data_IF_383443202326
#
_entry.id   IF_383443202326
#
_cell.length_a   1.000
_cell.length_b   1.000
_cell.length_c   1.000
_cell.angle_alpha   90.00
_cell.angle_beta   90.00
_cell.angle_gamma   90.00
#
_symmetry.space_group_name_H-M   'P 1'
#
loop_
_entity.id
_entity.type
_entity.pdbx_description
1 polymer ?
#
# COMPACT_ATOMS: atom_id res chain seq x y z
N UNK A 1 16.11 -4.70 -34.35
CA UNK A 1 15.34 -5.68 -34.23
C UNK A 1 14.88 -6.81 -33.08
N UNK A 2 15.65 -7.26 -32.78
CA UNK A 2 15.31 -7.91 -31.41
C UNK A 2 15.10 -7.48 -30.18
N UNK A 3 14.95 -6.36 -29.61
CA UNK A 3 14.72 -5.56 -28.19
C UNK A 3 13.12 -4.96 -28.25
N UNK A 4 12.31 -4.71 -29.96
CA UNK A 4 11.45 -4.99 -29.26
C UNK A 4 10.43 -5.49 -28.93
N UNK A 5 10.69 -6.83 -28.89
CA UNK A 5 9.94 -8.08 -28.42
C UNK A 5 10.05 -8.21 -27.01
N UNK A 6 10.87 -7.65 -26.10
CA UNK A 6 11.37 -7.73 -24.77
C UNK A 6 10.09 -6.37 -24.33
N UNK A 7 10.16 -5.14 -24.86
CA UNK A 7 8.98 -3.77 -24.01
C UNK A 7 7.79 -4.15 -24.96
N UNK A 8 7.45 -5.10 -26.29
CA UNK A 8 5.97 -5.28 -26.12
C UNK A 8 5.26 -6.27 -26.12
N UNK A 9 5.94 -7.25 -25.11
CA UNK A 9 5.34 -8.85 -24.30
C UNK A 9 5.13 -8.45 -22.78
N UNK A 10 5.73 -7.79 -22.79
CA UNK A 10 5.35 -7.05 -20.74
C UNK A 10 5.09 -6.33 -20.40
N UNK A 11 3.74 -5.57 -20.77
CA UNK A 11 3.11 -4.49 -20.70
C UNK A 11 1.41 -5.38 -20.58
N UNK A 12 1.56 -6.34 -20.91
CA UNK A 12 0.33 -6.53 -20.16
C UNK A 12 0.59 -6.43 -18.92
N UNK A 13 0.52 -5.19 -18.67
CA UNK A 13 0.27 -4.31 -17.34
C UNK A 13 -1.12 -4.65 -16.69
N UNK A 14 -0.95 -6.04 -15.53
CA UNK A 14 -1.12 -5.83 -14.54
C UNK A 14 -2.30 -4.75 -14.57
N UNK A 15 -3.98 -4.77 -14.93
CA UNK A 15 -4.83 -4.84 -13.55
C UNK A 15 -4.45 -5.31 -12.53
N UNK A 16 -3.38 -4.75 -11.78
CA UNK A 16 -3.09 -5.44 -10.64
C UNK A 16 -4.77 -4.23 -9.95
N UNK A 17 -5.17 -5.10 -9.90
CA UNK A 17 -6.32 -4.96 -8.56
C UNK A 17 -5.22 -4.97 -7.61
N UNK A 18 -4.99 -3.30 -6.62
CA UNK A 18 -4.78 -3.41 -5.43
C UNK A 18 -4.93 -5.13 -4.72
N UNK A 19 -3.36 -5.55 -4.45
CA UNK A 19 -3.63 -6.57 -3.45
C UNK A 19 -4.65 -6.07 -2.37
N UNK A 20 -6.00 -6.15 -2.32
CA UNK A 20 -7.30 -6.52 -1.63
C UNK A 20 -6.26 -7.84 -0.79
N UNK A 21 -5.55 -7.53 0.29
CA UNK A 21 -5.54 -8.92 0.81
C UNK A 21 -6.52 -9.61 1.18
N UNK A 22 -6.82 -10.17 0.49
CA UNK A 22 -8.33 -11.44 0.03
C UNK A 22 -7.20 -12.57 1.16
N UNK A 23 -7.68 -12.67 2.55
CA UNK A 23 -7.72 -13.47 2.99
C UNK A 23 -8.33 -14.87 2.86
N UNK A 24 -7.59 -15.69 1.87
CA UNK A 24 -8.76 -16.86 1.36
C UNK A 24 -8.99 -17.69 2.46
N UNK A 25 -9.95 -17.45 3.12
CA UNK A 25 -11.21 -17.93 3.53
C UNK A 25 -11.44 -19.55 2.83
N UNK A 26 -10.49 -20.50 3.18
CA UNK A 26 -11.24 -21.93 2.45
C UNK A 26 -12.31 -22.40 2.89
N UNK A 27 -13.16 -22.64 2.11
CA UNK A 27 -14.75 -22.52 2.31
C UNK A 27 -14.50 -24.29 3.20
N UNK A 28 -15.46 -24.52 4.13
CA UNK A 28 -16.08 -25.49 4.87
C UNK A 28 -17.21 -25.34 5.04
N UNK A 29 -18.05 -25.83 5.27
CA UNK A 29 -19.71 -26.44 4.94
C UNK A 29 -19.97 -26.11 6.37
N UNK A 30 -21.56 -25.18 6.21
CA UNK A 30 -22.17 -25.07 7.69
C UNK A 30 -22.61 -25.99 8.55
N UNK A 31 -22.81 -26.10 9.79
CA UNK A 31 -23.28 -26.92 10.61
C UNK A 31 -24.04 -25.98 11.17
N UNK A 32 -25.56 -26.29 11.36
CA UNK A 32 -26.14 -25.13 12.67
C UNK A 32 -26.32 -25.64 14.01
N UNK A 33 -26.06 -24.63 14.64
CA UNK A 33 -26.13 -24.90 16.08
C UNK A 33 -26.56 -23.52 16.82
N UNK A 34 -28.00 -23.50 17.50
CA UNK A 34 -27.90 -22.04 17.75
C UNK A 34 -27.54 -22.47 19.52
N UNK A 35 -26.93 -21.45 20.09
CA UNK A 35 -26.38 -21.37 21.75
C UNK A 35 -26.89 -19.94 21.94
N UNK A 36 -27.46 -19.68 22.90
CA UNK A 36 -28.04 -18.32 23.37
C UNK A 36 -27.27 -17.76 24.39
N UNK A 37 -27.08 -16.47 24.36
CA UNK A 37 -26.17 -15.98 25.16
C UNK A 37 -26.44 -15.50 26.44
N UNK A 38 -24.88 -14.54 26.82
CA UNK A 38 -25.21 -13.65 27.77
C UNK A 38 -24.73 -12.74 27.21
N UNK A 39 -24.83 -11.46 27.94
CA UNK A 39 -25.07 -10.08 27.49
C UNK A 39 -23.41 -8.96 27.50
N UNK A 40 -23.16 -8.20 26.95
CA UNK A 40 -22.18 -7.58 26.54
C UNK A 40 -21.49 -6.96 27.76
N UNK A 41 -20.25 -6.59 27.96
CA UNK A 41 -19.62 -5.83 28.27
C UNK A 41 -18.25 -5.51 27.11
N UNK A 42 -17.83 -4.18 27.19
CA UNK A 42 -16.70 -3.69 26.45
C UNK A 42 -16.24 -4.64 25.11
N UNK A 43 -16.28 -3.98 24.11
CA UNK A 43 -15.93 -4.41 22.46
C UNK A 43 -14.20 -3.80 22.26
N UNK A 44 -13.39 -4.24 22.86
CA UNK A 44 -12.12 -4.38 22.23
C UNK A 44 -11.41 -5.54 22.34
N UNK A 45 -12.47 -6.59 23.00
CA UNK A 45 -11.63 -8.16 22.86
C UNK A 45 -12.27 -8.84 21.84
N UNK A 46 -13.17 -8.83 21.00
CA UNK A 46 -13.47 -9.74 20.08
C UNK A 46 -12.18 -9.56 18.65
N UNK A 47 -11.53 -8.38 18.26
CA UNK A 47 -10.63 -8.38 17.46
C UNK A 47 -9.32 -9.35 17.31
N UNK A 48 -8.98 -9.02 18.84
CA UNK A 48 -7.74 -9.27 19.04
C UNK A 48 -7.84 -11.14 19.12
N UNK A 49 -8.63 -11.98 19.53
CA UNK A 49 -8.76 -13.49 19.85
C UNK A 49 -8.49 -14.11 19.01
N UNK A 50 -8.72 -13.32 17.07
CA UNK A 50 -9.04 -14.12 15.86
C UNK A 50 -7.49 -13.85 15.13
N UNK A 51 -6.75 -12.77 15.18
CA UNK A 51 -5.36 -12.27 14.72
C UNK A 51 -4.25 -13.63 15.76
N UNK A 52 -5.07 -13.69 17.25
CA UNK A 52 -3.44 -14.09 17.77
C UNK A 52 -3.56 -15.34 17.63
N UNK A 53 -5.08 -16.14 17.81
CA UNK A 53 -5.10 -17.53 17.21
C UNK A 53 -4.39 -17.99 16.05
N UNK A 54 -4.51 -16.85 14.43
CA UNK A 54 -4.22 -17.52 13.63
C UNK A 54 -2.47 -16.93 13.47
N UNK A 55 -2.13 -16.22 14.35
CA UNK A 55 -0.39 -16.09 14.81
C UNK A 55 -0.08 -17.15 15.49
N UNK A 56 -0.93 -17.55 16.53
CA UNK A 56 -0.13 -18.95 17.26
C UNK A 56 0.04 -19.98 16.11
N UNK A 57 -0.70 -20.17 15.20
CA UNK A 57 -0.84 -21.67 14.33
C UNK A 57 0.38 -21.28 13.32
N UNK A 58 0.93 -19.91 13.30
CA UNK A 58 1.90 -19.80 12.29
C UNK A 58 3.02 -19.50 12.67
N UNK A 59 3.25 -19.76 14.22
CA UNK A 59 4.58 -19.58 15.24
C UNK A 59 5.03 -17.98 15.29
N UNK A 60 4.62 -17.05 14.43
CA UNK A 60 4.77 -16.02 14.59
C UNK A 60 4.65 -14.83 15.42
N UNK A 61 5.73 -13.95 16.14
CA UNK A 61 5.06 -12.93 16.84
C UNK A 61 4.22 -11.45 16.28
N UNK A 62 3.33 -11.44 16.89
CA UNK A 62 2.21 -10.29 16.18
C UNK A 62 2.64 -9.27 17.60
N UNK A 63 2.75 -7.72 17.13
CA UNK A 63 2.81 -7.04 17.73
C UNK A 63 1.12 -6.06 17.53
N UNK A 64 0.65 -5.42 18.04
CA UNK A 64 -0.22 -4.66 17.76
C UNK A 64 -0.53 -3.22 18.60
N UNK A 65 -0.90 -2.23 17.86
CA UNK A 65 -1.50 -0.65 18.10
C UNK A 65 -2.16 0.12 17.71
N UNK A 66 -1.76 1.34 17.59
CA UNK A 66 -3.27 2.05 17.05
C UNK A 66 -2.42 3.40 16.90
N UNK A 67 -2.92 4.25 15.61
CA UNK A 67 -2.38 5.18 14.83
C UNK A 67 -4.26 6.03 15.09
N UNK A 68 -3.39 7.28 16.04
CA UNK A 68 -4.15 8.69 16.09
C UNK A 68 -3.71 9.57 14.96
N UNK A 69 -4.69 10.51 14.56
CA UNK A 69 -4.48 11.72 13.76
C UNK A 69 -4.93 12.83 14.91
N UNK A 70 -4.48 13.90 15.20
CA UNK A 70 -4.42 14.97 15.81
C UNK A 70 -5.40 15.86 15.80
N UNK A 71 -6.26 16.02 16.31
CA UNK A 71 -7.65 17.16 15.95
C UNK A 71 -7.98 16.81 14.74
N UNK A 72 -8.23 15.56 14.02
CA UNK A 72 -8.81 14.67 13.09
C UNK A 72 -9.19 13.40 13.52
N UNK A 73 -10.00 12.94 12.72
CA UNK A 73 -10.89 11.29 12.51
C UNK A 73 -9.84 10.91 11.07
N UNK A 74 -9.71 9.29 11.69
CA UNK A 74 -8.34 8.47 10.80
C UNK A 74 -9.15 8.61 9.44
N UNK A 75 -7.71 8.88 8.50
CA UNK A 75 -8.96 9.22 6.82
C UNK A 75 -9.53 7.64 6.65
N UNK A 76 -10.42 7.78 5.53
CA UNK A 76 -10.88 6.55 5.37
C UNK A 76 -9.88 5.23 4.40
N UNK A 77 -8.28 6.23 4.20
CA UNK A 77 -7.82 5.32 3.59
C UNK A 77 -6.73 4.53 4.89
N UNK A 78 -6.27 3.36 4.50
CA UNK A 78 -5.22 2.58 5.36
C UNK A 78 -4.08 3.35 5.31
N UNK A 79 -3.44 4.09 6.70
CA UNK A 79 -2.36 4.76 7.02
C UNK A 79 -1.40 3.30 6.95
N UNK A 80 -0.23 3.79 6.29
CA UNK A 80 1.04 2.77 6.31
C UNK A 80 1.86 2.72 7.63
N UNK A 81 2.09 1.99 8.11
CA UNK A 81 2.65 1.77 9.54
C UNK A 81 3.86 0.65 8.82
N UNK A 82 5.57 1.39 9.54
CA UNK A 82 6.78 0.89 9.25
C UNK A 82 7.26 0.52 10.17
N UNK A 83 8.34 -0.67 10.51
CA UNK A 83 9.03 -0.65 11.15
C UNK A 83 10.19 -0.60 11.04
N UNK A 84 11.19 0.12 11.38
CA UNK A 84 12.55 0.56 11.00
C UNK A 84 13.66 -0.44 12.13
N UNK A 85 14.39 -1.10 11.53
CA UNK A 85 15.83 -0.94 12.80
C UNK A 85 16.79 -0.95 11.60
N UNK A 86 17.64 -0.42 12.84
CA UNK A 86 18.65 0.24 12.71
C UNK A 86 18.88 1.43 11.00
N UNK A 87 17.74 2.05 11.02
CA UNK A 87 17.67 2.74 9.83
C UNK A 87 16.84 2.23 8.52
N UNK A 88 16.89 0.90 8.67
CA UNK A 88 16.35 0.18 7.26
C UNK A 88 14.63 -0.26 7.82
N UNK A 89 13.90 -0.24 6.99
CA UNK A 89 12.66 -0.43 7.57
C UNK A 89 12.78 -1.82 7.18
N UNK A 90 12.12 -2.68 7.73
CA UNK A 90 12.32 -4.06 7.66
C UNK A 90 10.42 -4.93 7.76
N UNK A 91 9.76 -3.96 8.22
CA UNK A 91 7.99 -4.66 8.11
C UNK A 91 7.32 -3.20 7.90
N UNK A 92 6.45 -3.60 7.07
CA UNK A 92 5.27 -2.89 6.93
C UNK A 92 3.84 -3.54 6.92
N UNK A 93 3.29 -2.30 7.30
CA UNK A 93 1.27 -3.49 7.47
C UNK A 93 0.91 -1.86 7.50
N UNK A 94 -0.58 -2.25 7.70
CA UNK A 94 -1.57 -0.50 7.69
C UNK A 94 -2.56 -0.69 8.68
N UNK A 95 -2.47 0.53 9.08
CA UNK A 95 -3.80 0.68 10.37
C UNK A 95 -4.94 1.05 9.40
N UNK A 96 -6.19 0.14 10.17
CA UNK A 96 -7.75 0.65 9.28
C UNK A 96 -7.97 1.69 9.69
N UNK A 97 -9.37 1.60 9.17
CA UNK A 97 -10.10 2.82 9.18
C UNK A 97 -10.25 3.55 10.82
N UNK A 98 -10.15 2.62 11.79
CA UNK A 98 -9.99 2.82 13.44
C UNK A 98 -8.76 3.46 13.64
N UNK A 99 -7.79 3.89 12.80
CA UNK A 99 -6.20 3.24 13.15
C UNK A 99 -5.72 2.50 14.01
N UNK A 100 -6.56 0.77 13.95
CA UNK A 100 -5.80 0.00 14.67
C UNK A 100 -4.99 -1.42 13.26
N UNK A 101 -3.27 -1.14 13.92
CA UNK A 101 -2.88 -2.16 13.39
C UNK A 101 -2.30 -3.32 14.11
N UNK A 102 -1.59 -4.21 12.87
CA UNK A 102 -1.28 -5.47 13.74
C UNK A 102 0.07 -5.80 12.37
N UNK A 103 1.19 -5.94 13.29
CA UNK A 103 2.58 -6.15 12.65
C UNK A 103 2.82 -7.25 13.46
N UNK A 104 2.89 -8.06 11.62
CA UNK A 104 3.67 -9.59 12.26
C UNK A 104 4.79 -9.93 11.70
N UNK A 105 5.49 -9.96 12.35
CA UNK A 105 6.99 -10.68 12.42
C UNK A 105 7.50 -12.50 12.32
N UNK A 106 8.13 -12.30 10.82
CA UNK A 106 8.66 -13.57 10.71
C UNK A 106 9.29 -14.38 11.65
N UNK A 107 8.67 -15.61 11.90
CA UNK A 107 9.92 -16.30 13.02
C UNK A 107 10.82 -16.75 11.91
N UNK A 108 10.50 -16.77 10.95
CA UNK A 108 11.99 -17.71 9.95
C UNK A 108 13.23 -16.53 9.95
N UNK A 109 14.45 -16.99 10.70
CA UNK A 109 15.57 -16.28 10.50
C UNK A 109 15.93 -16.76 8.96
N UNK A 110 16.62 -15.76 8.43
CA UNK A 110 16.84 -16.24 6.67
C UNK A 110 18.62 -17.23 6.78
N UNK A 111 18.21 -18.12 6.02
CA UNK A 111 19.50 -19.09 6.04
C UNK A 111 20.65 -18.74 6.67
N UNK A 112 21.06 -17.60 6.60
CA UNK A 112 22.26 -17.16 7.00
C UNK A 112 22.37 -16.65 8.82
N UNK A 113 21.13 -16.25 8.75
CA UNK A 113 20.57 -16.02 10.52
C UNK A 113 20.72 -17.42 10.95
N UNK A 114 20.55 -18.35 10.50
CA UNK A 114 20.46 -19.90 11.42
C UNK A 114 21.79 -20.16 11.57
N UNK A 115 22.51 -19.31 10.85
CA UNK A 115 24.46 -20.45 11.52
C UNK A 115 24.57 -19.81 12.65
N UNK A 116 24.46 -18.14 12.65
CA UNK A 116 24.63 -17.53 13.95
C UNK A 116 23.82 -17.13 14.94
N UNK A 117 22.96 -17.91 15.18
CA UNK A 117 21.78 -17.81 16.10
C UNK A 117 21.96 -18.95 17.96
N UNK A 118 22.55 -18.57 18.85
CA UNK A 118 22.33 -19.01 19.81
C UNK A 118 21.39 -18.87 20.11
N UNK A 119 20.57 -20.52 20.46
CA UNK A 119 19.27 -20.90 20.71
C UNK A 119 18.74 -20.19 21.68
N UNK A 120 19.14 -19.39 22.85
CA UNK A 120 19.24 -19.18 23.85
C UNK A 120 18.09 -17.59 24.02
N UNK A 121 18.08 -17.31 22.69
CA UNK A 121 17.46 -16.00 22.38
C UNK A 121 15.81 -16.06 21.85
N UNK A 122 14.83 -14.98 22.32
CA UNK A 122 13.45 -15.55 21.59
C UNK A 122 13.50 -14.82 20.67
N UNK A 123 12.68 -15.33 19.67
CA UNK A 123 12.63 -15.02 18.03
C UNK A 123 12.18 -13.42 18.51
N UNK A 124 11.78 -12.75 18.90
CA UNK A 124 11.77 -11.25 18.60
C UNK A 124 12.76 -10.77 19.24
N UNK A 125 13.51 -11.02 19.90
CA UNK A 125 14.83 -10.29 19.73
C UNK A 125 15.79 -9.27 19.07
N UNK A 126 15.21 -9.73 17.58
CA UNK A 126 15.82 -8.83 16.58
C UNK A 126 14.79 -7.51 16.23
N UNK A 127 13.58 -7.38 17.01
CA UNK A 127 13.04 -6.42 16.92
C UNK A 127 12.86 -5.53 18.09
N UNK A 128 13.55 -5.97 19.12
CA UNK A 128 14.24 -4.57 20.16
C UNK A 128 15.09 -3.53 19.99
N UNK A 129 14.11 -2.06 20.46
CA UNK A 129 14.89 -0.95 19.65
C UNK A 129 14.67 -0.45 18.61
N UNK A 130 14.02 -1.66 17.36
CA UNK A 130 13.36 -0.79 16.02
C UNK A 130 12.20 0.19 16.67
N UNK A 131 12.04 0.94 15.66
CA UNK A 131 11.31 2.18 15.69
C UNK A 131 10.20 1.92 14.85
N UNK A 132 9.17 2.15 15.11
CA UNK A 132 7.71 2.20 14.63
C UNK A 132 6.95 3.61 14.37
N UNK A 133 6.89 3.84 12.71
CA UNK A 133 6.39 5.17 12.81
C UNK A 133 5.12 4.92 11.59
N UNK A 134 4.34 5.76 11.57
CA UNK A 134 3.21 6.03 10.68
C UNK A 134 3.17 6.93 9.65
N UNK A 135 3.17 6.90 8.27
CA UNK A 135 3.22 7.69 7.26
C UNK A 135 1.85 7.96 6.86
N UNK A 136 1.50 9.15 6.33
CA UNK A 136 0.63 9.97 5.65
C UNK A 136 0.83 11.47 5.28
N UNK A 137 0.82 11.65 3.92
CA UNK A 137 1.27 12.82 3.19
C UNK A 137 0.53 14.05 4.35
N UNK A 138 1.37 15.39 4.38
CA UNK A 138 0.88 15.99 5.42
C UNK A 138 1.08 16.28 7.01
N UNK A 139 1.53 15.21 7.29
CA UNK A 139 1.73 14.87 8.71
C UNK A 139 3.04 14.15 9.54
N UNK A 140 3.51 14.68 10.46
CA UNK A 140 4.40 14.35 11.53
C UNK A 140 4.05 13.07 11.94
N UNK A 141 4.67 11.95 12.24
CA UNK A 141 4.67 10.86 13.46
C UNK A 141 4.92 10.33 14.47
N UNK A 142 4.68 10.72 15.44
CA UNK A 142 5.36 10.22 16.48
C UNK A 142 6.09 9.13 16.22
N UNK A 143 6.85 8.31 16.81
CA UNK A 143 7.96 7.47 16.99
C UNK A 143 7.36 6.51 18.11
N UNK A 144 7.43 5.23 18.19
CA UNK A 144 7.29 4.26 19.00
C UNK A 144 8.21 3.67 19.25
N UNK A 145 9.27 3.53 20.07
CA UNK A 145 10.54 2.17 20.30
C UNK A 145 9.64 1.15 20.79
N UNK A 146 10.40 -0.12 19.90
CA UNK A 146 9.79 -1.68 20.65
C UNK A 146 11.04 -2.46 21.64
N UNK A 147 10.46 -1.51 22.92
CA UNK A 147 10.92 -1.73 24.33
C UNK A 147 11.10 -3.46 24.48
N UNK A 148 11.50 -4.23 25.19
CA UNK A 148 11.66 -5.11 25.97
C UNK A 148 10.91 -6.11 26.49
N UNK A 149 9.80 -5.76 25.53
CA UNK A 149 8.51 -6.35 25.71
C UNK A 149 8.18 -7.87 26.02
N UNK A 150 7.27 -8.09 27.06
CA UNK A 150 7.33 -9.73 27.68
C UNK A 150 6.20 -9.95 26.42
N UNK A 151 6.72 -9.94 25.79
CA UNK A 151 5.65 -10.70 24.40
C UNK A 151 4.31 -11.41 24.71
N UNK A 152 5.17 -12.80 26.03
CA UNK A 152 3.57 -13.56 26.34
C UNK A 152 2.46 -12.68 26.83
N UNK A 153 2.84 -11.54 27.28
CA UNK A 153 2.22 -10.33 28.46
C UNK A 153 1.21 -9.65 28.10
N UNK A 154 1.54 -9.12 26.84
CA UNK A 154 1.32 -7.88 26.56
C UNK A 154 1.58 -7.55 24.57
N UNK A 155 1.59 -7.52 24.07
CA UNK A 155 2.03 -7.24 22.66
C UNK A 155 1.61 -5.81 22.00
N UNK A 156 0.88 -5.30 22.97
CA UNK A 156 0.88 -3.48 22.39
C UNK A 156 1.78 -3.09 22.56
N UNK A 157 2.18 -2.24 21.44
CA UNK A 157 3.57 -1.33 21.27
C UNK A 157 2.78 0.20 21.93
N UNK A 158 1.51 -0.02 21.96
CA UNK A 158 0.82 2.02 22.04
C UNK A 158 0.60 2.66 21.06
N UNK A 159 0.33 3.95 21.03
CA UNK A 159 -0.30 4.64 19.99
C UNK A 159 0.70 5.26 19.46
N UNK A 160 0.96 5.38 17.89
CA UNK A 160 1.39 6.17 17.28
C UNK A 160 0.53 7.59 16.88
N UNK A 161 0.68 9.04 17.29
CA UNK A 161 -0.01 9.87 16.80
C UNK A 161 0.88 10.82 15.65
N UNK A 162 -0.24 11.17 15.13
CA UNK A 162 0.09 11.66 13.36
C UNK A 162 -0.30 13.29 13.89
N UNK A 163 0.90 14.06 13.95
CA UNK A 163 0.73 15.85 14.08
C UNK A 163 0.68 16.36 12.55
N UNK A 164 -0.05 17.27 12.54
CA UNK A 164 0.01 18.22 10.86
C UNK A 164 0.96 18.94 10.69
N UNK A 165 1.75 18.67 9.92
CA UNK A 165 3.33 19.27 9.54
C UNK A 165 2.33 20.67 8.80
N UNK A 166 2.87 22.18 9.16
CA UNK A 166 2.21 23.05 8.50
C UNK A 166 3.37 23.70 7.56
N UNK A 167 4.06 22.69 7.48
CA UNK A 167 5.21 23.13 5.99
C UNK A 167 4.55 22.07 5.16
N UNK A 168 4.13 21.17 5.05
CA UNK A 168 3.85 20.13 4.00
C UNK A 168 3.22 21.33 3.03
N UNK A 169 3.76 21.05 1.80
CA UNK A 169 3.10 21.48 0.56
C UNK A 169 1.55 20.85 0.14
N UNK A 170 1.74 19.50 0.53
CA UNK A 170 0.25 18.75 0.83
C UNK A 170 0.22 17.68 1.13
N UNK A 171 -1.05 17.39 1.53
CA UNK A 171 -2.14 16.74 2.55
C UNK A 171 -2.89 15.38 1.92
N UNK A 172 -2.22 14.12 2.75
CA UNK A 172 -3.48 13.21 2.24
C UNK A 172 -5.11 13.37 2.83
N UNK A 173 -5.17 14.53 3.62
CA UNK A 173 -7.08 14.84 4.06
C UNK A 173 -6.97 16.23 3.44
N UNK A 174 -7.85 16.43 2.97
CA UNK A 174 -8.56 17.67 2.27
C UNK A 174 -8.63 18.46 3.30
N UNK A 175 -7.80 19.87 3.29
CA UNK A 175 -8.34 21.18 3.59
C UNK A 175 -9.93 21.79 3.33
N UNK A 176 -10.13 21.17 2.12
CA UNK A 176 -11.83 22.01 2.14
C UNK A 176 -13.12 21.06 3.50
N UNK A 177 -12.90 20.25 3.83
CA UNK A 177 -12.85 19.60 4.83
C UNK A 177 -13.81 20.38 5.33
N UNK A 178 -13.15 21.43 6.27
CA UNK A 178 -13.08 22.00 7.65
C UNK A 178 -14.57 23.02 7.41
N UNK A 179 -14.63 23.15 5.61
CA UNK A 179 -15.57 24.84 5.34
C UNK A 179 -16.72 24.01 4.51
N UNK A 180 -16.54 22.54 4.84
CA UNK A 180 -17.91 21.75 3.88
C UNK A 180 -19.36 22.28 4.91
N UNK A 181 -20.45 22.02 3.97
CA UNK A 181 -22.10 22.58 4.74
C UNK A 181 -21.86 21.40 5.62
N UNK A 182 -22.82 21.51 6.48
CA UNK A 182 -23.17 20.52 7.57
C UNK A 182 -23.91 18.98 7.06
N UNK A 183 -24.83 19.83 5.75
CA UNK A 183 -25.14 18.84 4.80
C UNK A 183 -24.95 17.67 4.46
N UNK A 184 -24.11 18.32 3.72
CA UNK A 184 -22.96 17.63 2.75
C UNK A 184 -21.96 16.73 3.85
N UNK A 185 -21.95 17.26 5.00
CA UNK A 185 -20.95 16.29 5.73
C UNK A 185 -21.76 15.50 6.63
N UNK A 186 -23.00 15.97 6.84
CA UNK A 186 -24.23 14.50 7.46
C UNK A 186 -24.06 13.45 6.25
N UNK A 187 -24.33 14.06 5.19
CA UNK A 187 -24.18 12.38 3.70
C UNK A 187 -22.75 11.95 3.61
N UNK A 188 -22.04 12.37 4.03
CA UNK A 188 -20.54 11.84 3.97
C UNK A 188 -20.39 11.07 5.23
N UNK A 189 -20.73 11.24 6.00
CA UNK A 189 -21.05 10.73 7.88
C UNK A 189 -21.65 9.10 7.47
N UNK A 190 -22.73 9.38 6.60
CA UNK A 190 -23.75 8.50 6.39
C UNK A 190 -22.71 7.41 5.39
N UNK A 191 -22.33 7.96 4.55
CA UNK A 191 -21.72 7.05 3.34
C UNK A 191 -20.71 5.90 4.26
N UNK A 192 -19.44 7.23 5.32
CA UNK A 192 -18.74 6.14 5.71
C UNK A 192 -19.20 4.66 6.61
N UNK A 193 -20.09 5.52 7.44
CA UNK A 193 -20.87 4.32 8.42
C UNK A 193 -21.45 3.13 7.48
N UNK A 194 -22.26 3.12 5.98
CA UNK A 194 -22.56 2.15 5.11
C UNK A 194 -21.52 1.12 4.71
N UNK A 195 -20.07 1.89 4.27
CA UNK A 195 -19.22 1.47 3.71
C UNK A 195 -18.56 0.59 4.50
N UNK A 196 -18.57 1.27 6.13
CA UNK A 196 -18.09 -0.29 7.00
C UNK A 196 -19.24 -1.27 7.32
N UNK A 197 -20.21 -0.78 7.25
CA UNK A 197 -21.22 -1.89 6.75
C UNK A 197 -20.86 -3.04 5.40
N UNK A 198 -20.12 -2.71 4.88
CA UNK A 198 -20.11 -3.59 3.32
C UNK A 198 -21.50 -2.95 2.41
N UNK A 199 -22.22 -2.24 2.66
CA UNK A 199 -23.20 -1.65 1.65
C UNK A 199 -22.84 -0.29 0.76
N UNK A 200 -21.85 -0.94 0.20
CA UNK A 200 -21.90 -0.17 -1.09
C UNK A 200 -22.30 0.59 -2.16
N UNK A 201 -23.26 -0.08 -2.66
CA UNK A 201 -24.47 1.35 -3.33
C UNK A 201 -25.17 2.13 -2.44
N UNK A 202 -25.65 1.77 -1.10
CA UNK A 202 -25.80 3.13 -0.38
C UNK A 202 -24.73 3.96 0.19
N UNK A 203 -23.62 3.87 0.04
CA UNK A 203 -22.40 4.48 0.53
C UNK A 203 -22.52 5.59 -0.79
N UNK A 204 -22.17 4.76 -1.53
CA UNK A 204 -22.02 5.94 -3.18
C UNK A 204 -23.17 6.53 -3.59
N UNK A 205 -24.78 6.43 -2.74
CA UNK A 205 -25.67 7.22 -3.32
C UNK A 205 -25.66 8.45 -2.13
N UNK A 206 -25.23 7.97 -0.84
CA UNK A 206 -24.85 9.27 -0.08
C UNK A 206 -23.48 10.44 -0.45
N UNK A 207 -22.56 9.73 -1.17
CA UNK A 207 -21.66 10.61 -1.60
C UNK A 207 -21.87 11.15 -2.70
N UNK A 208 -22.70 10.88 -3.80
CA UNK A 208 -22.98 11.22 -4.79
C UNK A 208 -24.19 12.54 -4.24
N UNK A 209 -25.06 12.52 -2.94
CA UNK A 209 -25.52 13.71 -2.38
C UNK A 209 -25.12 14.50 -1.72
N UNK A 210 -23.27 14.06 -0.65
CA UNK A 210 -22.49 14.95 -1.08
C UNK A 210 -22.30 15.67 -1.52
N UNK A 211 -21.61 15.74 -2.49
CA UNK A 211 -20.97 16.12 -3.43
C UNK A 211 -21.85 16.87 -4.48
N UNK A 212 -23.23 16.73 -4.21
CA UNK A 212 -24.48 17.73 -4.60
C UNK A 212 -24.57 18.74 -3.99
N UNK A 213 -24.54 18.40 -2.49
CA UNK A 213 -24.94 19.50 -1.50
C UNK A 213 -23.85 20.08 -1.63
N UNK A 214 -22.56 20.32 -1.57
CA UNK A 214 -21.11 20.70 -1.46
C UNK A 214 -20.05 20.41 -2.96
N UNK A 215 -20.31 20.85 -4.51
CA UNK A 215 -19.25 20.26 -5.23
C UNK A 215 -17.47 20.57 -5.08
N UNK A 216 -17.43 21.80 -3.66
CA UNK A 216 -15.92 21.91 -3.25
C UNK A 216 -15.32 20.83 -1.88
N UNK A 217 -16.20 19.75 -1.90
CA UNK A 217 -16.15 18.57 -0.89
C UNK A 217 -15.10 17.46 -1.25
N UNK A 218 -14.09 18.26 -1.73
CA UNK A 218 -13.14 17.43 -2.32
C UNK A 218 -12.61 15.76 -1.84
N UNK A 219 -12.90 15.59 -0.71
CA UNK A 219 -12.84 14.16 0.40
C UNK A 219 -14.17 13.36 -0.29
N UNK A 220 -14.97 14.08 0.14
CA UNK A 220 -16.01 12.90 -0.52
C UNK A 220 -15.89 12.84 -2.55
N UNK A 221 -15.67 13.47 -3.14
CA UNK A 221 -15.44 13.51 -5.01
C UNK A 221 -14.17 12.11 -4.69
N UNK A 222 -13.56 11.95 -3.98
CA UNK A 222 -12.12 10.54 -3.69
C UNK A 222 -12.95 9.98 -3.41
N UNK A 223 -13.75 9.85 -2.23
CA UNK A 223 -14.01 8.63 -1.83
C UNK A 223 -15.06 8.03 -2.75
N UNK A 224 -16.16 8.73 -3.59
CA UNK A 224 -17.09 8.87 -4.29
C UNK A 224 -16.04 8.22 -5.80
N UNK A 225 -15.27 8.56 -6.26
CA UNK A 225 -14.15 7.58 -7.25
C UNK A 225 -13.57 6.40 -6.82
N UNK A 226 -13.31 5.92 -5.75
CA UNK A 226 -13.10 4.73 -5.21
C UNK A 226 -13.87 3.69 -5.36
N UNK A 227 -15.39 4.08 -5.13
CA UNK A 227 -16.58 3.38 -5.16
C UNK A 227 -16.26 3.08 -6.36
N UNK A 228 -16.65 4.05 -7.33
CA UNK A 228 -17.25 3.83 -9.26
C UNK A 228 -15.66 2.78 -9.69
N UNK A 229 -14.60 3.07 -9.02
CA UNK A 229 -13.49 2.63 -9.93
C UNK A 229 -13.50 1.01 -10.27
N UNK A 230 -14.30 0.31 -9.60
CA UNK A 230 -14.53 -1.17 -9.89
C UNK A 230 -15.45 -1.57 -10.82
N UNK A 231 -16.08 -0.43 -11.18
CA UNK A 231 -17.15 -0.53 -12.11
C UNK A 231 -17.81 0.19 -13.07
N UNK A 232 -17.36 1.07 -13.26
CA UNK A 232 -17.07 2.76 -13.88
C UNK A 232 -15.56 3.51 -13.53
N UNK A 233 -15.19 2.78 -14.12
CA UNK A 233 -13.81 3.52 -14.50
C UNK A 233 -13.21 4.90 -14.84
N UNK A 234 -14.15 5.36 -16.26
CA UNK A 234 -14.54 6.85 -16.03
C UNK A 234 -15.13 7.70 -15.54
N UNK A 235 -16.29 6.92 -14.80
CA UNK A 235 -16.42 7.79 -13.72
C UNK A 235 -15.90 8.20 -12.70
N UNK A 236 -14.82 7.16 -12.20
CA UNK A 236 -14.22 7.21 -11.09
C UNK A 236 -12.78 8.18 -11.50
N UNK A 237 -12.54 7.99 -12.64
CA UNK A 237 -11.61 9.50 -13.18
C UNK A 237 -11.98 10.72 -13.17
N UNK A 238 -13.01 10.87 -13.85
CA UNK A 238 -14.38 12.09 -13.49
C UNK A 238 -13.94 12.67 -11.60
N UNK A 239 -14.50 11.81 -10.93
CA UNK A 239 -14.26 11.54 -9.83
C UNK A 239 -13.32 12.20 -8.88
N UNK A 240 -12.18 11.68 -9.10
CA UNK A 240 -10.47 12.00 -8.68
C UNK A 240 -10.11 13.61 -9.17
N UNK A 241 -10.55 13.66 -10.48
CA UNK A 241 -10.34 15.26 -11.27
C UNK A 241 -11.25 16.16 -10.84
N UNK A 242 -12.40 16.01 -10.22
CA UNK A 242 -13.18 16.38 -9.25
C UNK A 242 -12.29 17.13 -7.95
N UNK A 243 -12.21 16.05 -7.11
CA UNK A 243 -11.31 16.33 -6.19
C UNK A 243 -10.25 16.97 -6.10
N UNK A 244 -9.39 16.79 -7.03
CA UNK A 244 -8.36 17.38 -7.38
C UNK A 244 -8.17 19.04 -7.88
N UNK A 245 -9.12 19.54 -8.53
CA UNK A 245 -9.95 20.40 -8.69
C UNK A 245 -10.33 21.57 -7.67
N UNK A 246 -11.16 20.63 -6.61
CA UNK A 246 -11.79 21.23 -5.42
C UNK A 246 -10.62 21.70 -4.41
N UNK A 247 -9.52 20.72 -4.36
CA UNK A 247 -8.15 20.47 -3.34
C UNK A 247 -6.83 20.67 -4.07
N UNK A 248 -6.08 21.21 -4.78
CA UNK A 248 -5.20 21.18 -5.46
C UNK A 248 -4.04 20.61 -5.08
N UNK A 249 -3.91 20.44 -3.41
CA UNK A 249 -2.76 20.12 -2.23
C UNK A 249 -3.35 18.61 -2.07
N UNK A 250 -4.63 18.05 -2.11
CA UNK A 250 -5.04 16.92 -1.66
C UNK A 250 -4.53 16.21 -2.63
N UNK A 251 -3.10 15.32 -1.88
CA UNK A 251 -2.55 14.38 -2.39
C UNK A 251 -3.00 13.00 -2.70
N UNK A 252 -4.18 12.67 -1.76
CA UNK A 252 -4.58 11.13 -2.26
C UNK A 252 -5.44 10.99 -3.15
N UNK A 253 -5.89 11.90 -4.47
CA UNK A 253 -6.35 11.55 -6.09
C UNK A 253 -5.38 11.30 -6.97
N UNK A 254 -3.94 11.48 -6.62
CA UNK A 254 -3.36 11.28 -7.82
C UNK A 254 -2.93 10.21 -8.33
N UNK A 255 -2.49 9.15 -7.01
CA UNK A 255 -2.44 7.98 -7.30
C UNK A 255 -3.41 7.14 -8.03
N UNK A 256 -4.53 7.07 -7.35
CA UNK A 256 -5.64 6.37 -8.42
C UNK A 256 -6.09 7.44 -9.91
N UNK A 257 -5.48 8.34 -10.16
CA UNK A 257 -6.01 9.30 -11.43
C UNK A 257 -4.65 8.25 -12.17
N UNK A 258 -3.43 8.72 -11.80
CA UNK A 258 -2.36 7.54 -12.43
C UNK A 258 -2.62 6.25 -12.55
N UNK A 259 -3.20 5.25 -11.82
CA UNK A 259 -3.90 4.09 -12.34
C UNK A 259 -4.73 4.13 -13.23
N UNK A 260 -5.75 4.17 -12.92
CA UNK A 260 -6.80 4.54 -14.34
C UNK A 260 -6.10 4.92 -15.24
N UNK A 261 -5.38 5.86 -15.63
CA UNK A 261 -4.74 7.03 -16.74
C UNK A 261 -4.17 5.43 -17.49
N UNK A 262 -3.37 4.75 -16.34
CA UNK A 262 -1.98 3.22 -16.80
C UNK A 262 -2.76 2.53 -17.68
N UNK A 263 -4.28 2.05 -17.53
CA UNK A 263 -5.09 1.02 -17.85
C UNK A 263 -5.17 1.80 -19.23
N UNK A 264 -5.78 3.07 -19.33
CA UNK A 264 -6.15 3.72 -20.64
C UNK A 264 -4.15 3.85 -21.36
N UNK A 265 -3.61 3.38 -20.91
CA UNK A 265 -2.05 3.62 -21.64
C UNK A 265 -2.23 5.07 -22.09
N UNK A 266 -2.69 6.26 -21.28
CA UNK A 266 -2.62 7.48 -21.31
C UNK A 266 -1.44 7.76 -20.47
N UNK A 267 -0.17 7.77 -20.38
CA UNK A 267 1.58 7.37 -19.84
C UNK A 267 1.39 8.75 -19.98
N UNK A 268 1.16 10.05 -20.67
CA UNK A 268 1.34 11.38 -20.10
C UNK A 268 0.90 11.85 -18.97
N UNK A 269 -0.37 11.45 -19.08
CA UNK A 269 -1.42 11.50 -17.88
C UNK A 269 -0.87 10.89 -16.55
N UNK A 270 -0.01 9.63 -16.68
CA UNK A 270 0.54 8.98 -15.94
C UNK A 270 1.54 9.92 -15.19
N UNK A 271 2.39 10.54 -15.84
CA UNK A 271 3.59 10.97 -15.34
C UNK A 271 2.73 12.36 -14.59
N UNK A 272 2.18 13.01 -15.26
CA UNK A 272 1.60 14.53 -14.97
C UNK A 272 0.83 14.41 -13.62
N UNK A 273 0.51 13.47 -13.47
CA UNK A 273 -0.19 12.99 -12.08
C UNK A 273 0.99 12.63 -11.30
N UNK A 274 2.01 11.82 -11.45
CA UNK A 274 2.29 11.26 -10.32
C UNK A 274 3.67 12.47 -10.28
N UNK A 275 3.66 13.38 -11.13
CA UNK A 275 4.90 14.01 -10.81
C UNK A 275 4.19 15.48 -9.79
N UNK A 276 3.33 15.79 -10.47
CA UNK A 276 2.07 16.90 -9.25
C UNK A 276 2.07 16.01 -7.82
N UNK A 277 1.80 15.00 -7.78
CA UNK A 277 1.65 14.17 -6.61
C UNK A 277 2.99 14.15 -5.15
N UNK A 278 4.50 13.77 -6.23
CA UNK A 278 5.60 14.12 -6.28
C UNK A 278 5.80 15.57 -5.58
N UNK A 279 5.39 16.44 -6.67
CA UNK A 279 5.81 17.97 -5.61
C UNK A 279 5.11 18.00 -4.64
N UNK A 280 3.60 17.98 -4.13
CA UNK A 280 3.29 17.87 -3.16
C UNK A 280 3.66 16.83 -1.78
N UNK A 281 4.28 15.81 -2.52
CA UNK A 281 4.84 15.15 -1.24
C UNK A 281 6.05 14.20 -1.75
N UNK A 282 7.52 15.14 -1.74
CA UNK A 282 8.58 14.67 -2.50
C UNK A 282 8.78 13.23 -1.44
N UNK A 283 8.43 12.65 -0.36
CA UNK A 283 8.56 11.39 -0.21
C UNK A 283 7.92 10.27 -0.89
N UNK A 284 6.95 10.79 -1.07
CA UNK A 284 5.75 9.77 -2.06
C UNK A 284 5.29 8.48 -1.42
N UNK A 285 4.86 7.52 -2.17
CA UNK A 285 4.23 6.29 -1.83
C UNK A 285 5.06 5.29 -2.92
N UNK A 286 5.13 4.05 -2.46
CA UNK A 286 5.75 3.07 -3.26
C UNK A 286 4.94 3.16 -4.31
N UNK A 287 3.65 3.34 -4.77
CA UNK A 287 2.39 2.68 -5.69
C UNK A 287 2.93 4.38 -6.30
N UNK A 288 2.74 5.45 -5.70
CA UNK A 288 3.63 6.63 -6.56
C UNK A 288 4.86 6.86 -7.79
N UNK A 289 6.03 6.22 -6.79
CA UNK A 289 6.90 5.40 -7.66
C UNK A 289 6.58 4.86 -8.83
N UNK A 290 5.99 3.69 -8.45
CA UNK A 290 5.76 2.97 -9.62
C UNK A 290 5.22 3.44 -10.74
N UNK A 291 4.05 4.21 -10.30
CA UNK A 291 3.39 4.46 -11.52
C UNK A 291 4.40 5.56 -12.63
N UNK A 292 5.13 6.64 -11.46
CA UNK A 292 5.91 7.56 -12.24
C UNK A 292 6.75 6.87 -12.96
N UNK A 293 7.48 5.81 -12.31
CA UNK A 293 8.57 4.78 -13.52
C UNK A 293 8.24 4.02 -14.53
N UNK A 294 6.51 3.56 -14.42
CA UNK A 294 5.51 2.68 -15.51
C UNK A 294 5.58 4.11 -16.14
N UNK A 295 5.01 5.17 -15.92
CA UNK A 295 4.65 6.19 -16.76
C UNK A 295 5.81 6.65 -17.91
N UNK A 296 7.46 7.26 -17.06
CA UNK A 296 8.69 7.71 -17.71
C UNK A 296 9.16 6.29 -18.62
N UNK A 297 8.93 5.08 -18.62
CA UNK A 297 9.78 4.46 -19.34
C UNK A 297 8.17 4.34 -20.84
N UNK A 298 7.28 4.42 -20.96
CA UNK A 298 6.35 3.97 -21.50
C UNK A 298 6.59 5.57 -22.65
N UNK A 299 7.03 6.84 -22.00
CA UNK A 299 7.28 7.91 -22.93
C UNK A 299 8.80 7.89 -23.29
N UNK A 300 9.34 7.36 -22.92
CA UNK A 300 11.15 7.02 -23.50
C UNK A 300 11.89 7.93 -22.14
N UNK A 301 11.52 8.12 -21.11
CA UNK A 301 12.04 9.01 -20.36
C UNK A 301 12.88 7.38 -19.27
N UNK A 302 13.97 6.99 -19.88
CA UNK A 302 14.74 5.77 -19.40
C UNK A 302 14.96 6.15 -17.95
N UNK A 303 15.92 6.92 -17.58
CA UNK A 303 17.02 7.43 -16.37
C UNK A 303 15.81 7.32 -15.52
N UNK A 304 14.73 8.57 -15.43
CA UNK A 304 13.96 8.78 -14.88
C UNK A 304 12.78 7.87 -13.81
N UNK A 305 12.81 6.57 -14.96
CA UNK A 305 11.92 5.58 -14.95
C UNK A 305 12.74 4.48 -13.69
N UNK A 306 14.05 4.34 -14.40
CA UNK A 306 14.62 3.75 -13.57
C UNK A 306 15.19 4.46 -12.27
N UNK A 307 15.35 5.72 -11.84
CA UNK A 307 15.33 6.05 -10.52
C UNK A 307 13.79 5.80 -9.59
N UNK A 308 13.06 6.59 -10.30
CA UNK A 308 11.45 5.69 -9.76
C UNK A 308 11.54 4.76 -9.38
N UNK A 309 11.68 3.54 -10.32
CA UNK A 309 11.85 1.93 -10.20
C UNK A 309 12.79 1.80 -8.76
N UNK A 310 13.71 2.36 -8.31
CA UNK A 310 14.49 2.07 -7.63
C UNK A 310 14.11 2.51 -6.20
N UNK A 311 13.72 3.67 -6.08
CA UNK A 311 12.81 4.47 -4.72
C UNK A 311 11.55 3.50 -4.50
N UNK A 312 11.09 2.94 -5.63
CA UNK A 312 9.74 2.15 -4.94
C UNK A 312 9.95 0.92 -4.61
N UNK A 313 11.13 0.32 -4.97
CA UNK A 313 11.52 -1.01 -4.78
C UNK A 313 12.31 -0.49 -2.95
N UNK A 314 12.88 0.47 -2.72
CA UNK A 314 13.58 0.81 -1.80
C UNK A 314 12.68 0.77 -0.43
N UNK A 315 11.54 1.66 -0.94
CA UNK A 315 10.19 1.29 0.06
C UNK A 315 9.59 0.32 0.29
N UNK A 316 9.36 -0.55 -0.38
CA UNK A 316 8.70 -2.30 -0.38
C UNK A 316 10.10 -3.36 0.05
N UNK A 317 10.38 -3.16 1.48
CA UNK A 317 11.57 -4.45 1.69
C UNK A 317 11.06 -5.52 2.26
N UNK A 318 10.10 -5.86 2.26
CA UNK A 318 9.03 -7.66 2.15
C UNK A 318 8.84 -7.72 0.57
N UNK A 319 9.03 -7.09 -0.39
CA UNK A 319 8.88 -7.44 -1.43
C UNK A 319 7.43 -7.99 -1.97
N UNK A 320 5.94 -7.25 -1.29
CA UNK A 320 5.23 -7.48 -1.10
C UNK A 320 4.30 -6.88 -2.54
N UNK A 321 5.17 -6.29 -3.30
CA UNK A 321 5.07 -5.90 -4.72
C UNK A 321 5.94 -6.73 -5.69
N UNK A 322 6.10 -7.35 -5.84
CA UNK A 322 7.14 -8.32 -6.96
C UNK A 322 7.22 -7.63 -8.02
N UNK A 323 6.22 -7.31 -8.80
CA UNK A 323 6.51 -5.97 -9.53
C UNK A 323 7.26 -4.79 -9.99
N UNK A 324 7.48 -4.72 -8.95
CA UNK A 324 8.96 -3.71 -9.01
C UNK A 324 10.14 -4.36 -9.05
N UNK A 325 10.34 -5.42 -8.79
CA UNK A 325 11.98 -5.76 -9.36
C UNK A 325 11.47 -6.32 -10.46
N UNK A 326 10.13 -6.93 -11.56
CA UNK A 326 9.86 -6.90 -12.75
C UNK A 326 10.55 -5.45 -13.50
N UNK A 327 9.33 -4.23 -13.22
CA UNK A 327 10.07 -3.22 -13.96
C UNK A 327 11.24 -2.84 -13.95
N UNK A 328 11.99 -2.62 -12.59
CA UNK A 328 13.11 -2.67 -12.50
C UNK A 328 14.17 -2.95 -13.63
N UNK A 329 13.92 -4.90 -13.70
CA UNK A 329 14.56 -5.48 -14.84
C UNK A 329 14.19 -5.52 -16.16
N UNK A 330 12.62 -4.70 -16.30
CA UNK A 330 12.89 -4.43 -17.64
C UNK A 330 13.35 -3.07 -17.99
N UNK A 331 13.44 -2.13 -17.29
CA UNK A 331 14.23 -1.01 -17.36
C UNK A 331 15.76 -0.86 -17.74
N UNK A 332 16.64 -1.86 -17.08
CA UNK A 332 17.74 -2.00 -16.89
C UNK A 332 18.64 -3.15 -18.16
N UNK A 333 17.50 -3.95 -18.85
CA UNK A 333 17.80 -4.62 -19.99
C UNK A 333 17.39 -3.53 -21.09
N UNK A 334 16.66 -2.82 -20.79
CA UNK A 334 16.55 -1.10 -21.84
C UNK A 334 17.18 -0.51 -22.37
N UNK A 335 18.41 -0.31 -21.15
CA UNK A 335 20.29 0.38 -20.58
C UNK A 335 20.85 -0.80 -21.28
N UNK A 336 20.69 -1.82 -21.74
CA UNK A 336 22.06 -2.95 -22.35
C UNK A 336 22.86 -3.49 -20.74
N UNK A 337 21.96 -3.14 -19.71
CA UNK A 337 22.27 -3.85 -18.14
C UNK A 337 21.38 -5.20 -17.96
N UNK A 338 21.98 -6.27 -19.06
CA UNK A 338 21.63 -7.32 -18.42
C UNK A 338 22.29 -8.18 -17.49
N UNK A 339 23.35 -7.75 -17.16
CA UNK A 339 23.65 -8.63 -15.85
C UNK A 339 22.41 -8.49 -14.73
N UNK A 340 22.39 -7.09 -14.33
CA UNK A 340 21.33 -6.42 -13.09
C UNK A 340 20.09 -7.09 -13.48
N UNK A 341 19.65 -6.65 -14.51
CA UNK A 341 18.31 -7.27 -14.93
C UNK A 341 17.90 -8.46 -14.96
N UNK A 342 18.75 -9.66 -14.78
CA UNK A 342 19.02 -11.06 -14.69
C UNK A 342 18.78 -10.82 -12.99
N UNK A 343 19.52 -10.63 -12.33
CA UNK A 343 19.28 -10.36 -11.02
C UNK A 343 17.64 -10.20 -10.28
N UNK A 344 17.74 -8.75 -10.73
CA UNK A 344 16.13 -8.49 -10.48
C UNK A 344 15.14 -9.65 -10.98
N UNK A 345 15.05 -10.12 -12.13
CA UNK A 345 14.49 -11.16 -11.92
C UNK A 345 14.50 -12.28 -11.78
N UNK A 346 15.34 -13.05 -10.91
CA UNK A 346 15.50 -13.64 -10.03
C UNK A 346 15.04 -13.74 -8.92
N UNK A 347 15.51 -12.11 -8.66
CA UNK A 347 14.96 -12.16 -7.15
C UNK A 347 13.27 -11.85 -7.10
N UNK A 348 12.96 -11.35 -8.15
CA UNK A 348 11.24 -11.41 -8.80
C UNK A 348 10.80 -13.01 -8.16
N UNK A 349 11.45 -13.71 -9.08
CA UNK A 349 10.93 -15.51 -8.68
C UNK A 349 11.27 -16.04 -7.60
N UNK A 350 12.00 -15.62 -6.20
CA UNK A 350 11.91 -15.99 -5.46
C UNK A 350 10.74 -15.75 -4.52
N UNK A 351 10.16 -14.43 -4.92
CA UNK A 351 8.84 -14.28 -4.06
C UNK A 351 7.35 -14.41 -4.79
N UNK A 352 7.95 -14.82 -6.01
CA UNK A 352 6.28 -15.17 -7.06
C UNK A 352 6.90 -16.58 -7.45
N UNK A 353 7.56 -17.78 -6.82
CA UNK A 353 7.81 -18.86 -7.82
C UNK A 353 6.85 -20.02 -8.70
N UNK A 354 6.04 -19.82 -8.79
CA UNK A 354 4.85 -20.37 -9.58
C UNK A 354 3.75 -19.58 -9.90
N UNK A 355 2.96 -19.96 -11.34
CA UNK A 355 2.09 -18.90 -12.15
C UNK A 355 2.47 -18.12 -13.56
N UNK A 356 1.16 -17.98 -13.94
CA UNK A 356 1.73 -17.37 -15.20
C UNK A 356 2.71 -16.20 -15.41
N UNK A 357 3.18 -15.70 -14.28
CA UNK A 357 3.93 -14.61 -14.31
C UNK A 357 5.54 -15.27 -14.47
N UNK A 358 5.65 -16.52 -13.08
CA UNK A 358 6.51 -16.79 -12.94
C UNK A 358 6.88 -17.63 -14.37
N UNK A 359 6.30 -18.30 -15.14
CA UNK A 359 6.93 -18.84 -16.47
C UNK A 359 7.29 -17.85 -17.76
N UNK A 360 6.58 -16.58 -17.43
CA UNK A 360 7.20 -15.45 -18.59
C UNK A 360 8.52 -14.74 -17.93
N UNK A 361 8.83 -14.71 -16.58
CA UNK A 361 10.00 -14.19 -15.88
C UNK A 361 11.11 -15.34 -16.40
N UNK A 362 10.65 -16.98 -16.06
CA UNK A 362 11.66 -17.74 -16.81
C UNK A 362 12.16 -17.80 -17.96
N UNK A 363 10.97 -17.69 -19.12
CA UNK A 363 10.94 -17.17 -20.39
C UNK A 363 12.24 -15.77 -20.57
N UNK A 364 12.26 -14.62 -19.97
CA UNK A 364 12.83 -13.19 -19.96
C UNK A 364 14.31 -14.05 -19.77
N UNK A 365 14.31 -14.57 -18.16
CA UNK A 365 15.71 -15.02 -17.80
C UNK A 365 16.75 -15.51 -18.78
N UNK A 366 16.32 -16.64 -19.72
CA UNK A 366 16.55 -17.53 -20.76
C UNK A 366 16.67 -16.29 -21.74
N UNK A 367 16.38 -15.42 -22.02
CA UNK A 367 16.70 -14.49 -23.41
C UNK A 367 17.30 -13.36 -22.92
N UNK A 368 17.69 -12.87 -21.63
CA UNK A 368 19.17 -12.06 -21.26
C UNK A 368 20.03 -12.92 -21.07
N UNK A 369 20.05 -14.28 -20.80
CA UNK A 369 21.06 -14.86 -20.72
C UNK A 369 21.91 -14.93 -22.36
N UNK A 370 21.41 -15.48 -23.00
CA UNK A 370 21.84 -14.98 -24.31
C UNK A 370 22.76 -13.66 -24.69
N UNK A 371 21.81 -12.83 -24.04
CA UNK A 371 22.32 -11.17 -24.34
C UNK A 371 23.79 -10.82 -23.41
N UNK A 372 23.78 -11.56 -22.42
CA UNK A 372 25.35 -11.30 -21.37
C UNK A 372 26.24 -11.39 -22.11
N UNK A 373 27.37 -10.91 -22.29
CA UNK A 373 28.92 -11.31 -23.07
C UNK A 373 29.01 -12.08 -22.31
N UNK A 374 29.98 -13.09 -22.91
CA UNK A 374 30.35 -14.33 -22.12
C UNK A 374 31.84 -13.78 -21.62
N UNK A 375 31.85 -13.78 -20.65
CA UNK A 375 32.57 -13.30 -19.57
C UNK A 375 34.03 -13.90 -20.51
N UNK A 376 35.31 -12.46 -20.43
CA UNK A 376 36.56 -12.72 -20.88
C UNK A 376 37.11 -12.74 -19.77
#
# INVERSE_FOLDING_TARGET
MKLKLLVTCSLCIVTAASPNLRAQAGGAAAANAKAQGPEATSGVGKYANYDQMAAKQRGGISFMGKVVVEGGSVPWDPILVTVTCDGKARYNTQADAKGAFVIQGDTQPSELARQKQDQSQPAASHLIGCQVHAALSGFISSVVTIANLNIMDNPDIGTITLHADEHAAGSAVSSTTASVSKDAMKKFQSARAKYLEKNLDGAQHDLEKAVQSDPKFAEAWYQLGKLQQRTKPQDALASYQKAVAADPQFVSPYAPIAEVAATQKSWQQVVDATTQSLKLDPAGSPQIWYFNAVGNLNIGNKDTAEESAKKSLAMDPQHLAPNDEQLLAVILAGHGDYTAALDHLRNCLTYTPAGPNADLMKQQIAQLEKMVPAGK
#
